data_IF_330358317863
#
_entry.id   IF_330358317863
#
_cell.length_a   1.000
_cell.length_b   1.000
_cell.length_c   1.000
_cell.angle_alpha   90.00
_cell.angle_beta   90.00
_cell.angle_gamma   90.00
#
_symmetry.space_group_name_H-M   'P 1'
#
loop_
_entity.id
_entity.type
_entity.pdbx_description
1 polymer ?
#
# COMPACT_ATOMS: atom_id res chain seq x y z
N UNK A 1 -5.91 24.42 29.56
CA UNK A 1 -5.56 25.06 28.05
C UNK A 1 -5.10 23.84 27.15
N UNK A 2 -3.64 23.30 27.83
CA UNK A 2 -3.21 22.36 26.93
C UNK A 2 -3.12 21.00 26.43
N UNK A 3 -4.73 20.59 26.73
CA UNK A 3 -5.38 19.64 26.34
C UNK A 3 -6.03 19.34 25.19
N UNK A 4 -6.40 21.02 24.34
CA UNK A 4 -6.99 21.13 23.73
C UNK A 4 -6.22 21.00 22.11
N UNK A 5 -4.93 21.28 22.45
CA UNK A 5 -3.95 21.32 21.10
C UNK A 5 -3.70 19.64 20.52
N UNK A 6 -4.20 18.52 21.66
CA UNK A 6 -3.61 16.78 20.68
C UNK A 6 -4.57 16.73 19.81
N UNK A 7 -6.38 17.86 19.79
CA UNK A 7 -7.06 16.72 18.97
C UNK A 7 -7.65 17.18 18.17
N UNK A 8 -6.69 17.87 17.06
CA UNK A 8 -7.15 18.29 16.06
C UNK A 8 -6.15 17.94 14.38
N UNK A 9 -5.37 16.54 14.30
CA UNK A 9 -4.86 16.03 13.97
C UNK A 9 -5.86 15.35 13.13
N UNK A 10 -6.93 15.70 12.43
CA UNK A 10 -8.25 14.88 11.76
C UNK A 10 -7.06 13.96 10.63
N UNK A 11 -6.47 13.21 10.63
CA UNK A 11 -5.61 11.87 9.70
C UNK A 11 -6.58 11.50 9.02
N UNK A 12 -7.48 12.24 8.03
CA UNK A 12 -7.92 11.84 6.99
C UNK A 12 -7.18 10.63 5.85
N UNK A 13 -7.17 9.70 6.89
CA UNK A 13 -6.48 8.40 5.66
C UNK A 13 -7.40 7.93 4.82
N UNK A 14 -7.30 8.12 3.20
CA UNK A 14 -7.72 7.49 2.52
C UNK A 14 -7.71 6.21 2.43
N UNK A 15 -9.03 5.05 3.01
CA UNK A 15 -9.16 4.18 3.36
C UNK A 15 -9.72 3.38 1.12
N UNK A 16 -9.46 4.51 0.69
CA UNK A 16 -10.06 3.65 -0.88
C UNK A 16 -9.31 3.80 -1.62
N UNK A 17 -8.91 2.63 -2.28
CA UNK A 17 -8.19 2.20 -3.23
C UNK A 17 -7.91 2.91 -4.50
N UNK A 18 -6.82 3.49 -4.82
CA UNK A 18 -6.26 3.99 -6.12
C UNK A 18 -6.49 3.00 -7.37
N UNK A 19 -7.14 3.58 -8.17
CA UNK A 19 -7.14 3.00 -9.78
C UNK A 19 -6.31 2.47 -10.51
N UNK A 20 -4.98 1.71 -11.13
CA UNK A 20 -4.53 1.64 -11.49
C UNK A 20 -4.28 2.21 -13.20
N UNK A 21 -5.57 0.47 -13.49
CA UNK A 21 -5.61 0.90 -14.88
C UNK A 21 -7.02 0.36 -14.86
N UNK A 22 -7.99 0.70 -16.16
CA UNK A 22 -9.41 0.52 -16.02
C UNK A 22 -9.46 -0.72 -16.98
N UNK A 23 -9.87 -1.66 -16.94
CA UNK A 23 -10.00 -3.19 -17.70
C UNK A 23 -11.62 -2.59 -18.19
N UNK A 24 -11.51 -2.59 -19.44
CA UNK A 24 -12.99 -2.49 -19.83
C UNK A 24 -14.02 -1.20 -19.21
N UNK A 25 -14.80 -1.38 -18.10
CA UNK A 25 -15.26 -0.56 -17.50
C UNK A 25 -15.22 -0.84 -15.68
N UNK A 26 -14.02 -1.67 -15.59
CA UNK A 26 -13.83 -1.97 -14.35
C UNK A 26 -12.35 -1.72 -13.83
N UNK A 27 -12.08 -0.30 -12.83
CA UNK A 27 -10.99 -0.35 -12.51
C UNK A 27 -10.20 -1.51 -11.35
N UNK A 28 -9.44 -1.82 -11.89
CA UNK A 28 -8.03 -2.55 -11.27
C UNK A 28 -7.77 -1.45 -10.32
N UNK A 29 -7.78 -2.29 -8.92
CA UNK A 29 -6.97 -1.17 -7.39
C UNK A 29 -5.31 -1.71 -7.68
N UNK A 30 -4.62 -0.70 -7.13
CA UNK A 30 -3.44 -1.04 -6.77
C UNK A 30 -3.27 -2.24 -5.45
N UNK A 31 -3.95 -2.66 -4.58
CA UNK A 31 -4.23 -3.76 -3.46
C UNK A 31 -4.54 -5.21 -4.40
N UNK A 32 -5.67 -4.62 -5.73
CA UNK A 32 -5.96 -5.96 -6.04
C UNK A 32 -4.99 -6.38 -7.17
N UNK A 33 -3.97 -5.65 -7.35
CA UNK A 33 -2.96 -5.96 -8.56
C UNK A 33 -1.90 -6.21 -7.35
N UNK A 34 -1.55 -6.34 -6.01
CA UNK A 34 -0.95 -6.38 -5.82
C UNK A 34 -1.01 -7.50 -4.88
N UNK A 35 -2.56 -8.55 -4.67
CA UNK A 35 -2.92 -9.38 -4.46
C UNK A 35 -2.46 -10.30 -5.12
N UNK A 36 -2.94 -10.71 -6.31
CA UNK A 36 -2.75 -11.02 -7.18
C UNK A 36 -1.19 -11.67 -7.85
N UNK A 37 -0.26 -9.92 -7.85
CA UNK A 37 1.10 -10.23 -8.08
C UNK A 37 1.73 -11.38 -6.88
N UNK A 38 1.53 -10.97 -5.36
CA UNK A 38 1.50 -11.63 -4.50
C UNK A 38 1.27 -13.15 -4.56
N UNK A 39 0.03 -13.50 -4.97
CA UNK A 39 -0.47 -14.83 -4.54
C UNK A 39 -0.10 -15.76 -5.91
N UNK A 40 0.28 -15.51 -7.15
CA UNK A 40 1.00 -16.52 -8.49
C UNK A 40 2.33 -16.74 -7.85
N UNK A 41 3.09 -16.16 -7.70
CA UNK A 41 4.26 -16.18 -7.20
C UNK A 41 4.20 -17.05 -5.92
N UNK A 42 3.47 -16.98 -5.03
CA UNK A 42 3.66 -17.25 -3.95
C UNK A 42 2.96 -19.26 -4.19
N UNK A 43 2.11 -19.25 -5.23
CA UNK A 43 1.52 -20.63 -5.31
C UNK A 43 2.74 -21.18 -6.37
N UNK A 44 3.00 -20.82 -7.08
CA UNK A 44 4.61 -21.13 -7.52
C UNK A 44 5.73 -21.78 -6.97
N UNK A 45 6.05 -21.48 -5.71
CA UNK A 45 7.02 -21.35 -5.35
C UNK A 45 6.17 -22.66 -4.38
N UNK A 46 5.15 -22.40 -3.69
CA UNK A 46 5.03 -23.52 -2.23
C UNK A 46 4.94 -24.76 -3.49
N UNK A 47 4.43 -24.78 -4.66
CA UNK A 47 4.32 -26.06 -5.75
C UNK A 47 5.87 -26.46 -5.93
N UNK A 48 7.02 -25.59 -6.55
CA UNK A 48 8.09 -26.01 -6.49
C UNK A 48 9.11 -26.38 -5.39
N UNK A 49 8.82 -25.73 -4.39
CA UNK A 49 9.06 -26.25 -3.04
C UNK A 49 8.87 -27.55 -2.57
N UNK A 50 7.24 -28.46 -2.76
CA UNK A 50 6.77 -29.22 -2.79
C UNK A 50 6.89 -30.18 -3.88
N UNK A 51 8.22 -30.34 -4.72
CA UNK A 51 8.36 -31.18 -5.65
C UNK A 51 9.56 -31.23 -5.21
N UNK A 52 10.56 -30.26 -4.67
CA UNK A 52 11.37 -30.64 -4.61
C UNK A 52 11.85 -31.11 -3.22
N UNK A 53 10.89 -30.98 -2.36
CA UNK A 53 10.98 -31.90 -0.76
C UNK A 53 11.25 -32.99 -0.41
N UNK A 54 12.50 -33.38 -0.24
CA UNK A 54 13.25 -34.89 0.15
C UNK A 54 12.99 -35.38 1.65
N UNK A 55 11.86 -36.03 2.17
CA UNK A 55 12.07 -36.67 3.48
C UNK A 55 13.00 -37.68 4.04
N UNK A 56 13.72 -38.03 2.66
CA UNK A 56 14.98 -39.13 3.27
C UNK A 56 16.14 -38.38 3.67
N UNK A 57 16.44 -36.98 3.38
CA UNK A 57 17.47 -36.29 3.70
C UNK A 57 17.15 -34.68 3.36
N UNK A 58 16.98 -34.21 4.39
CA UNK A 58 16.18 -32.76 4.30
C UNK A 58 17.24 -32.00 4.71
N UNK A 59 17.56 -30.69 3.57
CA UNK A 59 17.72 -29.59 4.16
C UNK A 59 17.81 -29.06 5.43
N UNK A 60 18.54 -27.83 5.31
CA UNK A 60 18.44 -26.89 6.59
C UNK A 60 17.05 -26.21 6.63
N UNK A 61 16.68 -25.71 5.62
CA UNK A 61 15.56 -24.84 5.46
C UNK A 61 14.17 -25.84 5.64
N UNK A 62 14.30 -27.20 5.06
CA UNK A 62 12.83 -28.24 4.98
C UNK A 62 12.85 -28.37 6.38
N UNK A 63 14.44 -28.56 7.36
CA UNK A 63 13.98 -29.07 8.46
C UNK A 63 13.36 -27.80 9.57
N UNK A 64 13.80 -26.38 9.68
CA UNK A 64 13.30 -25.85 9.63
C UNK A 64 11.63 -25.27 9.92
N UNK A 65 11.52 -25.53 8.26
CA UNK A 65 10.02 -25.27 7.98
C UNK A 65 9.44 -26.81 8.48
N UNK A 66 9.53 -27.85 8.42
CA UNK A 66 9.11 -28.70 8.71
C UNK A 66 8.41 -28.62 10.67
N UNK A 67 9.93 -27.86 11.07
CA UNK A 67 9.60 -27.75 12.55
C UNK A 67 8.23 -25.87 12.97
N UNK A 68 8.29 -25.56 11.86
CA UNK A 68 7.61 -24.17 11.92
C UNK A 68 5.93 -25.11 11.33
N UNK A 69 5.56 -25.30 10.46
CA UNK A 69 4.43 -26.29 9.92
C UNK A 69 3.98 -27.12 10.88
N UNK A 70 4.86 -28.04 11.70
CA UNK A 70 4.46 -28.35 12.22
C UNK A 70 4.12 -28.37 13.95
N UNK A 71 4.48 -26.68 13.97
CA UNK A 71 4.66 -25.76 15.28
C UNK A 71 2.80 -25.23 15.37
N UNK A 72 2.65 -24.81 14.03
CA UNK A 72 1.63 -24.42 13.36
C UNK A 72 0.31 -25.52 13.30
N UNK A 73 0.80 -26.32 13.45
CA UNK A 73 0.00 -27.91 13.35
C UNK A 73 -0.91 -27.93 14.44
N UNK A 74 0.32 -28.26 15.55
CA UNK A 74 0.20 -28.16 16.91
C UNK A 74 -1.28 -27.07 17.76
N UNK A 75 -0.72 -26.19 16.86
CA UNK A 75 -1.71 -24.86 17.55
C UNK A 75 -2.57 -25.36 16.94
N UNK A 76 -3.40 -25.53 15.90
CA UNK A 76 -4.38 -25.59 15.23
C UNK A 76 -4.98 -27.13 15.79
N UNK A 77 -4.26 -28.13 16.02
CA UNK A 77 -4.86 -29.00 16.47
C UNK A 77 -5.28 -29.17 18.16
N UNK A 78 -4.57 -28.15 19.14
CA UNK A 78 -5.21 -27.75 20.27
C UNK A 78 -6.35 -27.28 19.86
N UNK A 79 -7.10 -26.48 19.44
CA UNK A 79 -7.92 -25.38 18.98
C UNK A 79 -9.12 -26.21 18.34
N UNK A 80 -9.24 -27.36 17.58
CA UNK A 80 -9.84 -28.27 16.66
C UNK A 80 -9.96 -29.81 16.88
N UNK A 81 -8.88 -30.29 17.60
CA UNK A 81 -8.64 -31.25 17.47
C UNK A 81 -8.08 -32.14 16.84
N UNK A 82 -7.63 -33.47 16.58
CA UNK A 82 -6.61 -33.64 15.70
C UNK A 82 -6.97 -34.51 14.68
N UNK A 83 -8.81 -35.00 14.73
CA UNK A 83 -9.96 -35.60 13.42
C UNK A 83 -10.11 -34.27 12.36
N UNK A 84 -10.47 -32.71 13.34
CA UNK A 84 -10.71 -31.73 12.39
C UNK A 84 -9.64 -30.77 11.91
N UNK A 85 -8.19 -30.82 12.63
CA UNK A 85 -6.94 -30.66 12.03
C UNK A 85 -6.56 -30.97 10.90
N UNK A 86 -6.22 -32.45 10.73
CA UNK A 86 -5.88 -33.09 9.75
C UNK A 86 -6.84 -32.60 8.18
N UNK A 87 -7.87 -32.29 8.77
CA UNK A 87 -8.96 -31.86 7.42
C UNK A 87 -8.63 -30.24 7.07
N UNK A 88 -8.77 -29.43 7.75
CA UNK A 88 -8.72 -28.12 7.77
C UNK A 88 -7.41 -27.61 7.85
N UNK A 89 -6.48 -28.48 8.18
CA UNK A 89 -4.88 -27.66 7.99
C UNK A 89 -4.33 -27.27 7.25
N UNK A 90 -4.67 -27.43 6.09
CA UNK A 90 -4.19 -27.20 4.66
C UNK A 90 -4.61 -25.82 4.39
N UNK A 91 -6.23 -25.42 4.33
CA UNK A 91 -7.28 -24.58 3.87
C UNK A 91 -6.42 -23.64 4.82
N UNK A 92 -6.42 -23.73 5.99
CA UNK A 92 -5.88 -22.56 6.92
C UNK A 92 -4.42 -22.25 6.91
N UNK A 93 -3.88 -22.91 6.52
CA UNK A 93 -2.02 -22.87 5.94
C UNK A 93 -2.15 -22.02 4.97
N UNK A 94 -2.82 -22.13 3.78
CA UNK A 94 -2.91 -21.42 2.82
C UNK A 94 -3.38 -19.77 2.74
N UNK A 95 -4.72 -19.54 3.51
CA UNK A 95 -4.80 -18.40 3.96
C UNK A 95 -3.51 -17.65 4.68
N UNK A 96 -3.36 -18.62 5.73
CA UNK A 96 -2.42 -17.77 6.96
C UNK A 96 -1.03 -17.46 5.85
N UNK A 97 -0.51 -18.32 5.03
CA UNK A 97 0.59 -17.75 4.20
C UNK A 97 0.10 -16.68 3.11
N UNK A 98 -0.91 -16.62 2.85
CA UNK A 98 -1.27 -15.77 1.94
C UNK A 98 -1.73 -14.49 2.62
N UNK A 99 -2.10 -14.11 3.75
CA UNK A 99 -2.45 -13.33 4.52
C UNK A 99 -0.73 -12.60 4.96
N UNK A 100 0.17 -13.81 5.39
CA UNK A 100 1.37 -12.80 5.81
C UNK A 100 2.49 -12.65 4.25
N UNK A 101 2.19 -13.10 3.72
CA UNK A 101 3.25 -12.83 2.74
C UNK A 101 2.81 -11.69 1.78
N UNK A 102 1.02 -10.81 2.07
CA UNK A 102 0.70 -10.54 1.16
C UNK A 102 0.71 -8.93 2.06
N UNK A 103 0.90 -9.55 2.90
CA UNK A 103 0.79 -8.05 4.10
C UNK A 103 2.19 -7.66 4.34
N UNK A 104 3.38 -8.24 4.48
CA UNK A 104 4.79 -8.17 4.49
C UNK A 104 5.23 -7.58 3.11
N UNK A 105 4.95 -8.09 2.11
CA UNK A 105 5.37 -7.91 0.26
C UNK A 105 5.74 -5.81 0.08
N UNK A 106 4.71 -5.56 0.45
CA UNK A 106 4.73 -3.67 0.65
C UNK A 106 5.62 -3.13 1.55
N UNK A 107 6.08 -3.94 2.51
CA UNK A 107 7.10 -3.36 3.50
C UNK A 107 8.47 -3.60 2.89
N UNK A 108 8.99 -4.60 2.25
CA UNK A 108 10.15 -4.38 1.65
C UNK A 108 10.58 -2.91 0.96
N UNK A 109 12.11 -3.23 1.26
CA UNK A 109 12.52 -1.58 0.99
C UNK A 109 12.61 -1.87 -0.32
N UNK A 110 11.97 -0.45 -1.11
CA UNK A 110 11.81 -0.16 -2.78
C UNK A 110 10.45 -0.50 -3.31
N UNK A 111 9.91 -1.53 -2.92
CA UNK A 111 8.02 -1.74 -3.59
C UNK A 111 7.66 -1.00 -3.44
N UNK A 112 7.59 -0.15 -1.98
CA UNK A 112 6.84 0.87 -1.30
C UNK A 112 7.05 2.37 -2.63
N UNK A 113 8.12 2.34 -2.66
CA UNK A 113 8.62 3.57 -3.76
C UNK A 113 8.28 3.02 -5.25
N UNK A 114 8.12 2.26 -5.59
CA UNK A 114 6.96 2.23 -7.23
C UNK A 114 5.80 2.30 -7.32
N UNK A 115 5.74 3.68 -8.34
CA UNK A 115 4.48 4.07 -8.50
C UNK A 115 4.38 4.63 -9.66
N UNK A 116 3.01 4.84 -10.19
CA UNK A 116 2.88 5.69 -11.67
C UNK A 116 2.90 6.77 -11.34
N UNK A 117 2.95 7.83 -11.87
CA UNK A 117 2.93 9.43 -11.73
C UNK A 117 1.94 9.49 -12.67
N UNK A 118 0.57 9.46 -12.07
CA UNK A 118 -0.88 10.08 -12.69
C UNK A 118 -0.66 11.57 -12.97
N UNK A 119 -1.76 12.21 -13.67
CA UNK A 119 -2.05 13.22 -13.90
C UNK A 119 -3.40 13.15 -13.27
N UNK A 120 -3.79 13.66 -12.36
CA UNK A 120 -5.17 13.44 -11.72
C UNK A 120 -6.08 14.96 -12.37
N UNK A 121 -6.65 15.09 -12.50
CA UNK A 121 -7.93 16.08 -12.94
C UNK A 121 -8.25 16.51 -11.44
N UNK A 122 -7.97 16.92 -10.68
CA UNK A 122 -8.55 17.22 -9.54
C UNK A 122 -9.39 18.19 -9.40
N UNK A 123 -10.76 17.92 -9.57
CA UNK A 123 -11.82 18.68 -9.20
C UNK A 123 -12.14 18.45 -7.82
N UNK A 124 -11.36 19.21 -7.24
CA UNK A 124 -10.99 19.40 -5.81
C UNK A 124 -11.65 20.92 -5.35
N UNK A 125 -12.47 21.91 -5.05
CA UNK A 125 -12.64 22.62 -4.63
C UNK A 125 -11.92 23.11 -3.27
N UNK A 126 -10.94 23.16 -2.96
CA UNK A 126 -10.27 23.87 -2.25
C UNK A 126 -10.14 25.20 -2.35
N UNK A 127 -11.18 25.68 -1.59
CA UNK A 127 -11.51 27.08 -1.08
C UNK A 127 -10.52 27.63 -0.25
N UNK A 128 -9.41 27.41 -0.50
CA UNK A 128 -8.19 28.35 0.49
C UNK A 128 -8.85 29.79 0.38
N UNK A 129 -9.49 30.52 1.59
CA UNK A 129 -9.55 32.00 1.28
C UNK A 129 -7.82 32.52 1.90
N UNK A 130 -7.27 32.84 0.96
CA UNK A 130 -5.90 33.55 1.00
C UNK A 130 -6.68 35.29 1.54
N UNK A 131 -6.85 35.40 2.67
CA UNK A 131 -6.91 36.79 3.28
C UNK A 131 -5.68 37.53 2.80
N UNK A 132 -5.14 38.21 1.51
CA UNK A 132 -4.59 39.37 1.86
C UNK A 132 -4.34 40.20 2.83
N UNK A 133 -3.51 40.37 3.71
CA UNK A 133 -3.16 41.29 4.69
C UNK A 133 -1.91 42.19 4.06
N UNK A 134 -2.53 43.35 3.10
CA UNK A 134 -1.17 44.30 2.71
C UNK A 134 -1.38 45.07 4.29
N UNK A 135 0.25 45.55 4.29
CA UNK A 135 0.64 46.18 4.61
C UNK A 135 2.48 47.02 4.49
N UNK A 136 2.82 47.95 4.02
CA UNK A 136 4.31 47.76 3.47
C UNK A 136 4.97 48.80 4.60
N UNK A 137 6.02 48.25 5.18
CA UNK A 137 7.14 49.37 5.70
C UNK A 137 8.60 48.87 5.60
N UNK A 138 9.03 49.74 4.84
CA UNK A 138 10.89 50.27 4.38
C UNK A 138 11.61 49.80 5.39
N UNK A 139 13.01 49.51 4.53
CA UNK A 139 14.69 50.16 4.98
C UNK A 139 15.57 49.40 4.59
N UNK A 140 16.42 49.37 4.16
CA UNK A 140 17.94 49.47 3.67
C UNK A 140 18.80 48.42 3.94
N UNK A 141 19.37 47.80 2.88
CA UNK A 141 20.74 48.36 2.39
C UNK A 141 21.92 47.60 3.07
N UNK A 142 22.87 46.45 2.36
CA UNK A 142 24.55 47.05 2.34
C UNK A 142 25.12 45.47 1.51
N UNK A 143 25.62 46.02 0.18
CA UNK A 143 26.90 45.60 -0.35
C UNK A 143 27.62 44.21 -0.54
N UNK A 144 28.16 44.03 -1.64
CA UNK A 144 29.44 42.86 -2.00
C UNK A 144 28.88 41.45 -2.35
N UNK A 145 29.85 41.14 -3.20
CA UNK A 145 30.42 41.93 -5.03
C UNK A 145 31.14 40.64 -5.43
N UNK A 146 30.86 40.67 -6.62
CA UNK A 146 31.88 39.47 -7.67
C UNK A 146 31.31 39.30 -8.69
N UNK A 147 31.95 39.28 -9.70
CA UNK A 147 31.65 40.19 -11.48
C UNK A 147 31.89 39.00 -12.49
N UNK A 148 31.31 38.92 -13.53
CA UNK A 148 31.53 38.55 -15.41
C UNK A 148 30.50 37.98 -16.00
N UNK A 149 29.46 38.96 -16.32
CA UNK A 149 29.62 39.12 -17.97
C UNK A 149 29.38 37.79 -18.72
N UNK A 150 28.25 38.04 -19.73
CA UNK A 150 28.16 38.52 -21.14
C UNK A 150 26.41 38.28 -21.17
N UNK A 151 26.56 39.93 -22.16
CA UNK A 151 25.32 40.71 -22.38
C UNK A 151 24.36 39.59 -24.12
N UNK A 152 23.40 39.87 -23.95
CA UNK A 152 22.45 40.20 -24.75
C UNK A 152 21.10 40.08 -24.35
N UNK A 153 20.61 41.61 -25.09
CA UNK A 153 19.31 42.21 -24.82
C UNK A 153 18.55 41.48 -25.30
N UNK A 154 17.23 41.17 -24.57
CA UNK A 154 15.41 41.48 -24.84
C UNK A 154 14.81 41.82 -23.94
N UNK A 155 13.69 43.17 -23.77
CA UNK A 155 13.32 43.43 -22.64
C UNK A 155 11.82 42.81 -22.80
N UNK A 156 11.33 41.74 -22.05
CA UNK A 156 10.22 41.53 -21.33
C UNK A 156 10.19 41.12 -20.24
N UNK A 157 9.49 41.99 -19.25
CA UNK A 157 9.41 41.76 -17.88
C UNK A 157 8.44 40.52 -17.83
N UNK A 158 8.83 39.23 -17.49
CA UNK A 158 8.39 38.24 -16.42
C UNK A 158 9.23 37.71 -15.60
N UNK A 159 9.36 37.50 -13.91
CA UNK A 159 9.95 36.67 -13.53
C UNK A 159 9.40 35.74 -13.06
N UNK A 160 10.24 34.55 -13.24
CA UNK A 160 9.71 33.03 -12.91
C UNK A 160 10.29 33.09 -11.63
N UNK A 161 10.34 33.45 -10.56
CA UNK A 161 10.93 32.70 -8.98
C UNK A 161 10.89 31.40 -9.00
N UNK A 162 12.02 31.23 -9.28
CA UNK A 162 12.55 30.00 -8.85
C UNK A 162 11.75 29.01 -7.57
N UNK A 163 11.17 27.74 -7.83
CA UNK A 163 11.01 26.83 -6.89
C UNK A 163 10.50 25.65 -7.04
N UNK A 164 10.70 24.20 -6.68
CA UNK A 164 11.85 23.99 -5.90
C UNK A 164 11.74 21.93 -6.32
N UNK A 165 13.29 22.04 -6.20
CA UNK A 165 13.69 20.52 -6.53
C UNK A 165 14.49 20.20 -5.09
N UNK A 166 14.13 19.95 -4.12
CA UNK A 166 14.79 18.54 -3.41
C UNK A 166 13.56 17.97 -3.35
N UNK A 167 13.01 16.70 -3.23
CA UNK A 167 11.55 15.46 -3.16
C UNK A 167 10.70 15.90 -3.85
N UNK A 168 10.38 15.85 -5.29
CA UNK A 168 11.25 16.42 -6.23
C UNK A 168 10.55 15.89 -7.95
N UNK A 169 9.32 16.78 -8.50
CA UNK A 169 9.04 16.80 -9.48
C UNK A 169 8.07 17.47 -9.75
N UNK A 170 8.29 19.13 -9.88
CA UNK A 170 7.44 20.12 -10.29
C UNK A 170 7.63 20.60 -11.86
N UNK A 171 7.14 20.55 -12.62
CA UNK A 171 7.38 21.46 -13.53
C UNK A 171 6.47 22.45 -14.44
N UNK A 172 6.87 23.62 -14.42
CA UNK A 172 6.10 24.57 -15.05
C UNK A 172 5.98 24.43 -16.37
N UNK A 173 4.59 24.37 -16.78
CA UNK A 173 4.34 24.71 -18.24
C UNK A 173 3.69 26.13 -18.46
N UNK A 174 3.52 26.58 -19.73
CA UNK A 174 2.60 27.90 -20.26
C UNK A 174 1.26 27.90 -19.58
N UNK A 175 0.79 26.85 -19.14
CA UNK A 175 -0.80 26.23 -19.11
C UNK A 175 -1.00 25.97 -17.71
N UNK A 176 -0.22 26.31 -16.20
CA UNK A 176 -0.80 26.06 -14.88
C UNK A 176 0.49 24.73 -14.26
N UNK A 177 -0.02 24.95 -13.01
CA UNK A 177 0.13 23.71 -11.81
C UNK A 177 -0.12 22.49 -12.23
N UNK A 178 0.63 21.37 -12.68
CA UNK A 178 -0.38 20.31 -12.71
C UNK A 178 0.44 19.47 -11.69
N UNK A 179 -0.01 19.10 -10.80
CA UNK A 179 0.64 18.05 -9.59
C UNK A 179 0.67 17.01 -9.87
N UNK A 180 1.46 16.30 -10.64
CA UNK A 180 1.21 14.87 -10.99
C UNK A 180 1.22 14.05 -9.48
N UNK A 181 0.33 13.56 -9.17
CA UNK A 181 -0.13 12.84 -7.53
C UNK A 181 0.77 11.46 -8.10
N UNK A 182 1.63 11.19 -7.24
CA UNK A 182 2.10 10.02 -6.98
C UNK A 182 1.79 8.76 -6.23
N UNK A 183 0.91 8.01 -7.33
CA UNK A 183 0.38 6.65 -6.81
C UNK A 183 1.05 5.41 -6.92
N UNK A 184 1.18 4.73 -5.61
CA UNK A 184 2.04 3.36 -5.31
C UNK A 184 1.25 2.30 -6.25
N UNK A 185 2.08 1.68 -6.45
CA UNK A 185 1.86 0.11 -7.49
C UNK A 185 1.19 -0.60 -6.47
N UNK A 186 1.98 -0.65 -5.60
CA UNK A 186 2.11 -1.85 -4.46
C UNK A 186 1.67 -1.37 -3.52
N UNK A 187 0.37 -1.46 -2.51
CA UNK A 187 -0.36 -1.70 -1.68
C UNK A 187 -1.41 -2.69 -0.84
N UNK A 188 -0.53 -3.21 0.34
CA UNK A 188 -1.26 -4.46 0.99
C UNK A 188 -2.62 -4.68 0.37
N UNK A 189 -3.09 -5.57 0.33
CA UNK A 189 -4.65 -6.19 -0.35
C UNK A 189 -5.74 -5.71 1.05
N UNK A 190 -5.27 -5.96 2.47
CA UNK A 190 -5.88 -5.87 3.97
C UNK A 190 -5.66 -4.47 4.11
N UNK A 191 -4.94 -3.71 3.24
CA UNK A 191 -5.73 -2.14 3.93
C UNK A 191 -6.49 -1.45 2.95
N UNK A 192 -7.47 -2.35 2.18
CA UNK A 192 -8.41 -2.44 1.15
C UNK A 192 -9.17 -2.90 2.33
N UNK A 193 -10.53 -2.12 2.29
CA UNK A 193 -11.75 -2.79 3.23
C UNK A 193 -12.52 -4.09 2.13
N UNK A 194 -12.45 -3.92 1.07
CA UNK A 194 -12.64 -5.15 0.19
C UNK A 194 -12.35 -6.35 0.36
N UNK A 195 -10.64 -6.24 0.72
CA UNK A 195 -10.40 -7.52 1.17
C UNK A 195 -10.28 -8.09 2.37
N UNK A 196 -10.26 -7.08 3.29
CA UNK A 196 -10.37 -7.55 4.72
C UNK A 196 -12.37 -7.81 4.88
N UNK A 197 -13.19 -7.55 4.26
CA UNK A 197 -14.67 -8.03 4.13
C UNK A 197 -14.46 -9.13 3.86
N UNK A 198 -14.19 -9.61 2.27
CA UNK A 198 -13.76 -10.78 1.88
C UNK A 198 -13.24 -11.73 2.65
N UNK A 199 -11.99 -11.81 3.18
CA UNK A 199 -11.67 -12.84 4.16
C UNK A 199 -12.39 -13.12 5.55
N UNK A 200 -12.95 -11.88 5.38
CA UNK A 200 -14.21 -12.17 7.17
C UNK A 200 -15.29 -12.89 6.67
N UNK A 201 -16.06 -12.60 5.84
CA UNK A 201 -17.36 -13.04 5.13
C UNK A 201 -16.51 -14.74 4.59
N UNK A 202 -15.75 -14.84 3.99
CA UNK A 202 -15.20 -16.16 3.52
C UNK A 202 -14.56 -17.51 5.34
N UNK A 203 -14.32 -16.62 6.56
CA UNK A 203 -14.14 -17.27 7.82
C UNK A 203 -15.68 -17.37 8.40
N UNK A 204 -16.48 -16.89 8.03
CA UNK A 204 -17.98 -16.68 8.87
C UNK A 204 -18.73 -17.39 8.20
N UNK A 205 -18.43 -18.16 6.73
CA UNK A 205 -19.15 -18.90 5.93
C UNK A 205 -19.16 -20.21 6.02
N UNK A 206 -17.20 -20.48 5.84
CA UNK A 206 -16.71 -21.40 6.16
C UNK A 206 -17.20 -22.21 7.71
N UNK A 207 -16.60 -21.30 8.61
CA UNK A 207 -17.25 -21.67 10.49
C UNK A 207 -18.63 -22.20 10.24
N UNK A 208 -19.82 -21.71 10.01
CA UNK A 208 -20.87 -22.11 9.15
C UNK A 208 -21.42 -22.95 9.00
N UNK A 209 -20.47 -23.71 7.23
CA UNK A 209 -20.95 -24.46 6.84
C UNK A 209 -20.00 -25.90 7.71
N UNK A 210 -19.07 -25.52 8.16
CA UNK A 210 -18.29 -26.98 9.21
C UNK A 210 -19.41 -26.88 10.52
N UNK A 211 -19.84 -25.91 11.11
CA UNK A 211 -21.35 -25.91 12.02
C UNK A 211 -22.34 -26.73 11.63
N UNK A 212 -22.96 -26.46 10.62
CA UNK A 212 -23.82 -27.14 9.95
C UNK A 212 -23.76 -28.38 9.58
N UNK A 213 -22.32 -29.41 9.27
CA UNK A 213 -21.94 -30.13 8.62
C UNK A 213 -21.81 -31.19 10.23
N UNK A 214 -20.81 -30.59 10.94
CA UNK A 214 -20.68 -31.02 11.97
C UNK A 214 -22.30 -31.94 13.06
N UNK A 215 -22.94 -30.40 13.28
CA UNK A 215 -23.85 -30.33 14.19
C UNK A 215 -25.39 -30.71 13.72
N UNK A 216 -25.67 -30.80 12.42
CA UNK A 216 -26.73 -30.74 11.27
C UNK A 216 -27.78 -29.05 11.90
N UNK A 217 -28.82 -29.59 11.95
CA UNK A 217 -29.57 -28.71 11.78
C UNK A 217 -30.10 -28.60 13.82
N UNK A 218 -29.68 -29.74 14.59
CA UNK A 218 -29.36 -29.58 15.41
C UNK A 218 -29.20 -28.32 16.47
N UNK A 219 -29.97 -27.53 16.60
CA UNK A 219 -30.03 -26.17 17.47
C UNK A 219 -29.57 -26.08 19.18
#
# INVERSE_FOLDING_TARGET
>A
MLFKLFLTVEVHISFQPEVLFNIFSQGITNSLYTALFVLIPTIFLIVIFSKNFNALKPSKIELFLEMFVGGLFGLVESIMGEKNALKYFSFLLTFFVFILVSNWFPLLPGISSIGLVGEEEHTEETSVEYTATSNPEIIEDAEGGAVLSETSTVEEEIEPTFGCLLKGKCYLTTSGITTGSFKHMFRAPTADLSAGIALALISVLVTNFIGFKTNKLAY
#
